data_IF_491512344430
#
_entry.id   IF_491512344430
#
_cell.length_a   1.000
_cell.length_b   1.000
_cell.length_c   1.000
_cell.angle_alpha   90.00
_cell.angle_beta   90.00
_cell.angle_gamma   90.00
#
_symmetry.space_group_name_H-M   'P 1'
#
loop_
_entity.id
_entity.type
_entity.pdbx_description
1 polymer ?
#
# COMPACT_ATOMS: atom_id res chain seq x y z
N UNK A 1 -1.47 10.09 -50.76
CA UNK A 1 -1.76 11.19 -49.64
C UNK A 1 -1.38 12.27 -49.24
N UNK A 2 -2.37 13.44 -49.58
CA UNK A 2 -2.04 14.70 -49.90
C UNK A 2 -1.07 15.11 -48.37
N UNK A 3 -0.13 16.66 -49.02
CA UNK A 3 0.25 17.38 -47.68
C UNK A 3 -0.94 17.59 -46.42
N UNK A 4 -2.55 18.19 -47.03
CA UNK A 4 -3.34 18.24 -46.20
C UNK A 4 -3.82 17.39 -44.92
N UNK A 5 -3.56 16.22 -45.81
CA UNK A 5 -3.72 15.13 -44.18
C UNK A 5 -3.12 14.97 -43.41
N UNK A 6 -1.78 15.49 -43.37
CA UNK A 6 -0.39 15.22 -42.78
C UNK A 6 -0.62 16.33 -41.33
N UNK A 7 -0.98 17.53 -42.17
CA UNK A 7 -1.31 18.51 -41.64
C UNK A 7 -3.01 19.10 -40.26
N UNK A 8 -3.78 18.02 -40.92
CA UNK A 8 -5.09 17.97 -39.87
C UNK A 8 -4.81 17.06 -38.99
N UNK A 9 -3.93 16.07 -39.43
CA UNK A 9 -3.24 15.12 -38.61
C UNK A 9 -2.55 15.49 -37.38
N UNK A 10 -1.39 16.60 -37.80
CA UNK A 10 -0.66 17.41 -36.56
C UNK A 10 -1.66 18.14 -35.94
N UNK A 11 -2.53 19.15 -36.58
CA UNK A 11 -3.96 20.11 -35.79
C UNK A 11 -4.52 19.25 -34.87
N UNK A 12 -4.88 17.98 -34.91
CA UNK A 12 -5.28 16.88 -34.34
C UNK A 12 -4.48 16.49 -32.94
N UNK A 13 -3.58 16.32 -33.14
CA UNK A 13 -2.84 16.18 -32.05
C UNK A 13 -2.91 17.21 -31.17
N UNK A 14 -4.18 17.68 -30.61
CA UNK A 14 -3.71 18.92 -29.23
C UNK A 14 -3.30 17.92 -28.39
N UNK A 15 -2.48 18.33 -28.11
CA UNK A 15 -1.92 18.13 -26.69
C UNK A 15 -2.73 18.41 -25.52
N UNK A 16 -3.16 17.53 -25.30
CA UNK A 16 -4.38 17.47 -23.99
C UNK A 16 -3.41 17.33 -23.25
N UNK A 17 -2.98 18.21 -22.13
CA UNK A 17 -2.42 18.57 -20.45
C UNK A 17 -3.38 17.94 -19.94
N UNK A 18 -4.18 16.87 -19.40
CA UNK A 18 -4.78 16.73 -18.77
C UNK A 18 -4.93 17.05 -17.55
N UNK A 19 -3.83 17.65 -17.04
CA UNK A 19 -3.39 18.43 -16.31
C UNK A 19 -4.17 19.61 -15.85
N UNK A 20 -4.53 20.50 -17.28
CA UNK A 20 -5.03 21.63 -17.59
C UNK A 20 -6.78 21.39 -17.15
N UNK A 21 -6.73 19.80 -16.87
CA UNK A 21 -8.77 20.10 -17.21
C UNK A 21 -9.21 19.65 -15.57
N UNK A 22 -8.46 19.21 -14.78
CA UNK A 22 -8.73 18.84 -13.16
C UNK A 22 -8.74 20.38 -12.81
N UNK A 23 -9.41 20.41 -11.78
CA UNK A 23 -9.27 21.38 -11.16
C UNK A 23 -8.40 20.75 -9.96
N UNK A 24 -7.40 21.56 -9.32
CA UNK A 24 -6.74 20.86 -8.37
C UNK A 24 -7.76 20.92 -6.86
N UNK A 25 -7.66 19.54 -6.29
CA UNK A 25 -8.92 19.01 -5.35
C UNK A 25 -8.04 20.08 -4.36
N UNK A 26 -9.23 20.92 -3.28
CA UNK A 26 -8.59 21.74 -2.39
C UNK A 26 -8.07 20.77 -1.15
N UNK A 27 -6.47 21.83 -0.79
CA UNK A 27 -5.97 21.05 0.40
C UNK A 27 -6.65 20.35 1.77
N UNK A 28 -7.10 20.83 2.14
CA UNK A 28 -8.46 20.84 3.14
C UNK A 28 -9.22 19.64 2.89
N UNK A 29 -10.11 19.38 1.74
CA UNK A 29 -10.86 18.16 1.15
C UNK A 29 -9.82 17.09 0.80
N UNK A 30 -8.63 17.05 0.44
CA UNK A 30 -7.79 16.31 0.26
C UNK A 30 -7.80 15.81 1.94
N UNK A 31 -7.15 16.35 2.65
CA UNK A 31 -6.40 15.92 3.76
C UNK A 31 -7.54 15.33 4.60
N UNK A 32 -8.47 15.71 4.64
CA UNK A 32 -10.04 15.09 5.16
C UNK A 32 -10.27 13.83 4.93
N UNK A 33 -10.14 13.71 3.50
CA UNK A 33 -10.78 12.18 2.63
C UNK A 33 -9.91 11.47 2.63
N UNK A 34 -8.59 12.01 2.50
CA UNK A 34 -6.98 11.00 3.07
C UNK A 34 -7.23 10.55 4.32
N UNK A 35 -7.28 11.46 5.61
CA UNK A 35 -7.64 10.52 6.87
C UNK A 35 -8.56 9.58 7.35
N UNK A 36 -9.92 9.73 6.44
CA UNK A 36 -10.98 8.80 6.45
C UNK A 36 -10.07 7.65 5.55
N UNK A 37 -9.66 7.28 4.73
CA UNK A 37 -8.72 6.07 4.02
C UNK A 37 -8.25 5.78 4.73
N UNK A 38 -7.26 6.71 5.08
CA UNK A 38 -6.25 5.69 6.37
C UNK A 38 -6.92 5.18 7.47
N UNK A 39 -7.85 5.76 7.71
CA UNK A 39 -8.84 5.03 8.79
C UNK A 39 -9.41 4.02 8.38
N UNK A 40 -9.53 3.80 7.39
CA UNK A 40 -10.34 2.98 7.03
C UNK A 40 -9.30 1.82 6.53
N UNK A 41 -8.25 1.97 6.37
CA UNK A 41 -7.27 0.92 5.74
C UNK A 41 -6.87 0.71 7.26
N UNK A 42 -6.31 1.20 8.01
CA UNK A 42 -6.19 0.62 9.46
C UNK A 42 -7.15 -0.50 10.13
N UNK A 43 -7.97 -0.19 9.75
CA UNK A 43 -9.38 -0.87 10.38
C UNK A 43 -9.11 -2.13 9.50
N UNK A 44 -9.25 -2.34 8.09
CA UNK A 44 -9.38 -3.34 7.13
C UNK A 44 -8.09 -4.04 7.29
N UNK A 45 -6.79 -3.74 7.92
CA UNK A 45 -5.98 -4.62 8.10
C UNK A 45 -6.03 -5.11 9.58
N UNK A 46 -6.35 -4.44 10.25
CA UNK A 46 -6.63 -4.90 11.88
C UNK A 46 -7.78 -6.30 12.01
N UNK A 47 -8.67 -6.21 11.02
CA UNK A 47 -10.09 -6.57 11.37
C UNK A 47 -10.01 -7.82 9.88
N UNK A 48 -8.64 -7.47 8.87
CA UNK A 48 -8.98 -8.33 7.72
C UNK A 48 -10.92 -8.15 7.21
N UNK A 49 -11.27 -7.34 7.26
CA UNK A 49 -12.90 -6.64 6.57
C UNK A 49 -12.67 -5.42 6.72
N UNK A 50 -14.30 -5.67 5.85
CA UNK A 50 -14.08 -3.76 5.21
C UNK A 50 -16.01 -3.24 5.74
N UNK A 51 -15.84 -2.45 5.68
CA UNK A 51 -17.67 -1.90 5.75
C UNK A 51 -18.07 -1.27 4.68
N UNK A 52 -16.91 -0.76 3.93
CA UNK A 52 -17.35 -0.15 2.66
C UNK A 52 -16.91 -0.92 1.81
N UNK A 53 -17.47 -0.17 0.28
CA UNK A 53 -17.40 -1.40 -0.96
C UNK A 53 -15.93 -0.53 -1.10
N UNK A 54 -14.90 -1.45 -1.87
CA UNK A 54 -13.74 -1.76 -2.31
C UNK A 54 -13.65 -0.85 -3.00
N UNK A 55 -15.00 -1.10 -4.26
CA UNK A 55 -14.39 -0.02 -5.45
C UNK A 55 -14.99 1.65 -5.02
N UNK A 56 -15.83 1.35 -4.29
CA UNK A 56 -15.83 2.72 -3.61
C UNK A 56 -14.40 3.82 -3.30
N UNK A 57 -13.49 3.10 -2.21
CA UNK A 57 -12.47 3.65 -1.60
C UNK A 57 -11.05 3.77 -2.77
N UNK A 58 -11.69 2.49 -3.89
CA UNK A 58 -10.56 2.83 -5.28
C UNK A 58 -10.57 3.88 -6.07
N UNK A 59 -12.65 4.65 -6.28
CA UNK A 59 -12.55 5.30 -7.17
C UNK A 59 -11.46 7.10 -6.00
N UNK A 60 -12.25 6.66 -4.91
CA UNK A 60 -11.86 7.80 -3.70
C UNK A 60 -9.94 8.04 -4.04
N UNK A 61 -9.70 7.25 -3.85
CA UNK A 61 -8.50 7.17 -4.57
C UNK A 61 -7.46 7.64 -5.28
N UNK A 62 -8.48 6.94 -6.25
CA UNK A 62 -8.17 7.55 -7.79
C UNK A 62 -8.21 9.24 -8.24
N UNK A 63 -9.32 9.74 -7.84
CA UNK A 63 -9.66 10.71 -7.65
C UNK A 63 -8.95 12.30 -6.74
N UNK A 64 -8.63 11.65 -5.53
CA UNK A 64 -7.42 12.33 -4.66
C UNK A 64 -6.21 12.37 -5.23
N UNK A 65 -5.43 11.04 -5.97
CA UNK A 65 -4.35 11.44 -6.86
C UNK A 65 -4.08 11.34 -8.08
N UNK A 66 -4.90 11.70 -8.60
CA UNK A 66 -5.23 11.97 -10.12
C UNK A 66 -4.15 13.53 -10.97
N UNK A 67 -3.78 13.93 -9.49
CA UNK A 67 -2.58 14.70 -10.76
C UNK A 67 -1.29 14.23 -10.16
N UNK A 68 -0.66 13.98 -8.64
CA UNK A 68 0.11 13.73 -7.91
C UNK A 68 0.17 12.88 -6.91
N UNK A 69 1.13 12.24 -6.54
CA UNK A 69 1.17 11.92 -4.73
C UNK A 69 2.13 13.14 -4.08
N UNK A 70 1.35 13.62 -3.32
CA UNK A 70 1.75 14.14 -1.91
C UNK A 70 3.08 13.23 -1.09
N UNK A 71 4.33 13.87 -0.56
CA UNK A 71 5.17 13.16 0.10
C UNK A 71 4.59 12.43 1.20
N UNK A 72 3.73 13.31 1.71
CA UNK A 72 2.78 12.64 3.46
C UNK A 72 2.20 11.31 3.20
N UNK A 73 0.90 11.89 1.67
CA UNK A 73 0.60 9.98 1.21
C UNK A 73 1.66 8.97 1.33
N UNK A 74 2.44 9.13 0.60
CA UNK A 74 3.82 7.90 0.72
C UNK A 74 4.53 7.31 2.29
N UNK A 75 4.67 8.66 2.87
CA UNK A 75 4.74 8.37 4.33
C UNK A 75 4.00 7.73 5.16
N UNK A 76 2.50 8.23 5.07
CA UNK A 76 1.17 7.86 5.66
C UNK A 76 0.71 6.39 5.57
N UNK A 77 1.26 5.53 4.34
CA UNK A 77 1.39 4.12 3.77
C UNK A 77 2.07 3.57 4.41
N UNK A 78 3.41 3.82 4.49
CA UNK A 78 4.41 3.05 4.56
C UNK A 78 4.41 3.17 6.68
N UNK A 79 3.73 4.24 6.98
CA UNK A 79 3.97 4.36 8.16
C UNK A 79 2.98 3.54 8.94
N UNK A 80 1.62 3.21 8.72
CA UNK A 80 0.64 2.13 8.84
C UNK A 80 1.15 0.54 8.34
N UNK A 81 2.11 0.49 7.06
CA UNK A 81 2.50 -1.12 6.41
C UNK A 81 3.82 -1.45 7.74
N UNK A 82 4.30 -0.61 8.42
CA UNK A 82 5.57 -0.78 9.42
C UNK A 82 4.60 -0.96 10.99
N UNK A 83 3.61 -0.41 10.83
CA UNK A 83 2.81 -0.57 12.46
C UNK A 83 2.37 -1.78 11.65
N UNK A 84 1.32 -2.27 10.93
CA UNK A 84 1.08 -3.73 10.71
C UNK A 84 1.99 -4.69 10.74
N UNK A 85 3.34 -4.20 9.81
CA UNK A 85 4.60 -5.21 9.98
C UNK A 85 4.89 -5.84 11.46
N UNK A 86 4.78 -5.13 12.55
CA UNK A 86 5.31 -5.02 14.11
C UNK A 86 4.22 -6.29 14.51
N UNK A 87 2.78 -6.01 14.34
CA UNK A 87 1.82 -6.37 14.34
C UNK A 87 1.84 -7.85 14.26
N UNK A 88 2.39 -8.30 12.99
CA UNK A 88 2.69 -9.68 12.79
C UNK A 88 3.70 -10.24 12.94
N UNK A 89 4.52 -9.43 13.55
CA UNK A 89 6.16 -10.30 14.35
C UNK A 89 5.59 -10.65 15.21
N UNK A 90 4.61 -9.82 16.29
CA UNK A 90 4.07 -10.53 17.04
C UNK A 90 3.37 -11.59 17.43
N UNK A 91 2.40 -11.61 16.33
CA UNK A 91 1.31 -13.31 16.12
C UNK A 91 2.69 -14.62 15.77
N UNK A 92 3.50 -13.54 14.88
CA UNK A 92 4.91 -14.78 14.41
C UNK A 92 5.26 -15.54 15.85
N UNK A 93 5.92 -14.50 16.94
CA UNK A 93 6.07 -15.17 17.81
C UNK A 93 5.31 -15.42 18.95
N UNK A 94 4.25 -15.26 19.13
CA UNK A 94 3.09 -16.32 19.74
C UNK A 94 3.28 -17.59 19.02
N UNK A 95 2.96 -17.21 17.88
CA UNK A 95 3.19 -19.20 16.89
C UNK A 95 4.40 -20.08 17.17
N UNK A 96 5.34 -19.48 17.15
CA UNK A 96 6.97 -19.54 17.84
C UNK A 96 6.76 -20.93 18.70
N UNK A 97 6.15 -20.49 19.86
CA UNK A 97 5.81 -21.38 20.81
C UNK A 97 4.79 -22.23 20.61
N UNK A 98 4.14 -22.88 20.09
CA UNK A 98 3.31 -23.69 19.11
C UNK A 98 4.28 -24.84 18.92
N UNK A 99 3.72 -25.74 18.77
CA UNK A 99 4.50 -27.48 18.47
C UNK A 99 3.33 -27.77 17.70
N UNK A 100 4.11 -28.77 16.48
CA UNK A 100 3.84 -29.60 15.64
C UNK A 100 2.90 -29.33 14.66
N UNK A 101 1.96 -30.13 14.56
CA UNK A 101 0.60 -29.49 13.18
C UNK A 101 -0.30 -28.34 13.91
N UNK A 102 -0.16 -28.08 15.05
CA UNK A 102 -1.20 -26.91 15.81
C UNK A 102 -0.39 -25.20 14.90
N UNK A 103 1.15 -25.68 15.27
CA UNK A 103 2.16 -24.40 14.33
C UNK A 103 1.81 -24.54 12.68
N UNK A 104 1.83 -25.85 12.38
CA UNK A 104 1.72 -25.34 11.11
C UNK A 104 0.70 -24.88 10.35
N UNK A 105 -0.77 -25.44 11.04
CA UNK A 105 -1.90 -25.12 10.74
C UNK A 105 -2.21 -23.42 11.11
N UNK A 106 -1.82 -22.51 12.02
CA UNK A 106 -1.82 -21.87 12.49
C UNK A 106 -1.23 -20.49 11.24
N UNK A 107 -0.54 -20.77 11.45
CA UNK A 107 0.85 -20.14 10.33
C UNK A 107 0.47 -20.25 9.27
N UNK A 108 -0.55 -21.70 8.44
CA UNK A 108 -0.89 -21.61 7.08
C UNK A 108 -2.29 -20.65 7.58
N UNK A 109 -3.08 -20.65 8.30
CA UNK A 109 -4.29 -19.58 8.27
C UNK A 109 -3.80 -18.28 8.49
N UNK A 110 -2.63 -17.51 9.25
CA UNK A 110 -2.21 -16.47 9.33
C UNK A 110 -1.75 -15.94 7.88
N UNK A 111 -1.09 -16.75 7.19
CA UNK A 111 -0.63 -16.54 5.83
C UNK A 111 -1.44 -16.46 4.71
N UNK A 112 -2.59 -17.19 5.06
CA UNK A 112 -3.23 -17.08 4.12
C UNK A 112 -4.36 -15.54 4.14
N UNK A 113 -4.59 -15.67 5.66
CA UNK A 113 -5.09 -14.33 5.98
C UNK A 113 -4.46 -13.13 5.57
N UNK A 114 -3.22 -13.04 5.23
CA UNK A 114 -1.78 -12.04 4.61
C UNK A 114 -1.73 -11.77 3.23
N UNK A 115 -2.19 -12.41 2.76
CA UNK A 115 -2.62 -12.77 1.25
C UNK A 115 -3.48 -12.26 1.00
N UNK A 116 -4.73 -12.65 1.31
CA UNK A 116 -5.76 -12.09 1.03
C UNK A 116 -5.91 -10.81 1.30
N UNK A 117 -5.68 -10.08 2.78
CA UNK A 117 -5.83 -8.43 2.38
C UNK A 117 -4.71 -8.03 1.31
N UNK A 118 -3.81 -8.48 1.20
CA UNK A 118 -2.56 -7.67 0.34
C UNK A 118 -2.99 -7.97 -1.07
N UNK A 119 -3.83 -9.19 -1.62
CA UNK A 119 -4.30 -8.90 -2.51
C UNK A 119 -5.70 -8.06 -2.75
N UNK A 120 -6.09 -7.39 -2.09
CA UNK A 120 -7.07 -6.33 -2.37
C UNK A 120 -6.47 -5.09 -2.13
N UNK A 121 -5.37 -5.20 -1.01
CA UNK A 121 -4.88 -3.77 -0.76
C UNK A 121 -4.19 -3.40 -1.83
N UNK A 122 -3.30 -4.55 -3.05
CA UNK A 122 -2.65 -4.02 -4.36
C UNK A 122 -4.05 -3.83 -5.22
N UNK A 123 -5.03 -4.18 -5.18
CA UNK A 123 -6.09 -3.51 -6.41
C UNK A 123 -6.64 -2.38 -5.85
N UNK A 124 -6.93 -2.06 -4.50
CA UNK A 124 -7.36 -0.05 -3.97
C UNK A 124 -5.91 0.39 -4.51
N UNK A 125 -4.77 0.37 -3.89
CA UNK A 125 -3.91 0.73 -4.08
C UNK A 125 -2.96 1.07 -5.59
N UNK A 126 -3.62 0.47 -6.51
CA UNK A 126 -2.63 -0.08 -8.03
C UNK A 126 -2.50 1.19 -8.68
N UNK A 127 -3.64 2.52 -8.49
CA UNK A 127 -2.88 3.75 -8.94
C UNK A 127 -1.94 4.55 -8.09
N UNK A 128 -1.83 4.62 -6.94
CA UNK A 128 -0.82 4.73 -5.90
C UNK A 128 0.34 4.02 -6.56
N UNK A 129 0.43 2.98 -6.86
CA UNK A 129 1.71 2.37 -7.08
C UNK A 129 2.30 2.48 -8.12
N UNK A 130 1.14 2.45 -9.32
CA UNK A 130 2.02 3.19 -10.45
C UNK A 130 2.85 4.63 -10.58
N UNK A 131 2.04 5.63 -9.94
CA UNK A 131 2.59 7.21 -9.56
C UNK A 131 3.84 6.72 -8.47
N UNK A 132 3.52 6.55 -7.40
CA UNK A 132 4.89 6.68 -6.72
C UNK A 132 6.15 5.84 -6.53
N UNK A 133 5.84 4.79 -7.34
CA UNK A 133 7.05 3.84 -7.76
C UNK A 133 7.01 3.67 -9.25
N UNK A 134 6.53 4.26 -10.34
CA UNK A 134 6.69 4.60 -11.78
C UNK A 134 6.39 3.17 -12.00
N UNK A 135 6.75 3.16 -13.60
CA UNK A 135 6.72 1.80 -14.19
C UNK A 135 7.73 0.92 -14.00
N UNK A 136 8.79 1.19 -12.69
CA UNK A 136 9.73 -0.08 -12.56
C UNK A 136 9.28 -0.71 -11.09
N UNK A 137 8.36 -1.49 -11.76
CA UNK A 137 7.96 -2.97 -10.70
C UNK A 137 8.20 -3.53 -9.67
N UNK A 138 9.05 -2.45 -8.76
CA UNK A 138 9.72 -2.96 -8.04
C UNK A 138 9.76 -2.85 -6.21
N UNK A 139 8.58 -2.17 -6.13
CA UNK A 139 7.76 -1.62 -4.93
C UNK A 139 6.71 -1.59 -4.63
N UNK A 140 5.83 -2.76 -5.19
CA UNK A 140 4.19 -2.69 -4.43
C UNK A 140 4.16 -2.58 -3.12
N UNK A 141 2.90 -2.52 -2.56
CA UNK A 141 2.65 -2.32 -0.69
C UNK A 141 2.76 -3.54 -0.17
N UNK A 142 2.68 -4.46 -0.73
CA UNK A 142 3.14 -6.13 -0.24
C UNK A 142 4.81 -6.12 -0.40
N UNK A 143 5.21 -5.85 -1.11
CA UNK A 143 6.71 -5.72 -0.90
C UNK A 143 7.78 -4.85 0.07
N UNK A 144 7.34 -3.53 -0.20
CA UNK A 144 6.86 -2.89 1.45
C UNK A 144 6.71 -3.33 2.37
N UNK A 145 5.69 -3.97 3.06
CA UNK A 145 5.56 -4.66 4.54
C UNK A 145 5.81 -5.77 4.39
N UNK A 146 6.51 -6.89 3.45
CA UNK A 146 7.77 -7.75 3.51
C UNK A 146 8.98 -7.51 4.24
N UNK A 147 9.08 -6.17 3.25
CA UNK A 147 10.81 -5.54 4.13
C UNK A 147 10.77 -5.20 5.35
N UNK A 148 9.69 -3.97 5.76
CA UNK A 148 9.53 -3.58 7.12
C UNK A 148 9.32 -5.02 7.83
N UNK A 149 8.55 -6.03 7.53
CA UNK A 149 8.37 -7.11 8.18
C UNK A 149 9.86 -8.06 8.47
N UNK A 150 10.82 -7.81 7.72
CA UNK A 150 11.67 -8.57 7.69
C UNK A 150 12.85 -7.65 8.32
N UNK A 151 12.80 -6.21 8.60
CA UNK A 151 13.69 -5.73 9.64
C UNK A 151 13.20 -5.54 10.90
N UNK A 152 11.90 -5.36 10.81
CA UNK A 152 11.59 -5.71 12.47
C UNK A 152 11.95 -6.98 13.14
N UNK A 153 11.84 -8.64 12.35
CA UNK A 153 12.54 -9.72 12.57
C UNK A 153 14.21 -9.71 13.06
N UNK A 154 14.74 -9.20 12.23
CA UNK A 154 15.98 -9.04 12.42
C UNK A 154 16.37 -8.04 13.89
N UNK A 155 16.51 -7.14 13.75
CA UNK A 155 16.58 -6.24 15.12
C UNK A 155 15.96 -7.15 16.36
N UNK A 156 15.36 -7.73 16.46
CA UNK A 156 15.25 -9.21 17.43
C UNK A 156 15.97 -9.61 17.50
N UNK A 157 16.68 -10.38 17.12
CA UNK A 157 17.35 -11.45 16.70
C UNK A 157 19.18 -10.88 17.34
N UNK A 158 19.18 -9.31 16.78
CA UNK A 158 19.97 -8.87 17.45
C UNK A 158 20.27 -8.50 19.25
N UNK A 159 19.18 -7.84 19.91
CA UNK A 159 18.85 -7.60 21.07
C UNK A 159 19.06 -9.07 22.03
N UNK A 160 18.59 -10.26 21.44
CA UNK A 160 18.94 -11.60 21.31
C UNK A 160 20.15 -12.12 22.01
N UNK A 161 21.28 -11.31 20.67
CA UNK A 161 22.79 -11.71 20.64
C UNK A 161 23.38 -11.27 21.81
N UNK A 162 22.99 -9.87 22.26
CA UNK A 162 23.47 -9.15 23.18
C UNK A 162 23.47 -9.62 24.52
N UNK A 163 22.76 -9.98 24.82
CA UNK A 163 21.46 -10.66 26.20
C UNK A 163 22.22 -12.60 26.26
N UNK A 164 23.15 -12.36 25.66
CA UNK A 164 23.95 -14.27 25.31
C UNK A 164 25.07 -14.21 25.86
N UNK A 165 25.89 -12.78 25.41
CA UNK A 165 26.92 -12.65 25.15
C UNK A 165 27.60 -11.60 27.01
N UNK A 166 26.43 -11.58 27.50
CA UNK A 166 27.10 -10.84 29.09
C UNK A 166 26.51 -12.09 29.93
N UNK A 167 26.55 -13.82 29.98
CA UNK A 167 26.21 -14.42 30.83
C UNK A 167 27.39 -15.31 30.40
#
# INVERSE_FOLDING_TARGET
MSQELKNIKNDLMINFDLKEIYEPVPEEYFKEKWKEIMTWLKKMLEEGTSDRCYQEIYMEIDDLLINDIPEEVIKSIENILTEYSVKTKNLLNELINKKGDEFFKDFNELWSSLNKIFNLLRKIMNKYEKIAYGNIQKNNVYEIFLYHLKLVLIDSNNDKKDLDENI
#
